data_IF_497055196160
#
_entry.id   IF_497055196160
#
_cell.length_a   1.000
_cell.length_b   1.000
_cell.length_c   1.000
_cell.angle_alpha   90.00
_cell.angle_beta   90.00
_cell.angle_gamma   90.00
#
_symmetry.space_group_name_H-M   'P 1'
#
loop_
_entity.id
_entity.type
_entity.pdbx_description
1 polymer ?
#
# COMPACT_ATOMS: atom_id res chain seq x y z
N UNK A 1 49.52 43.22 13.46
CA UNK A 1 49.78 41.77 14.20
C UNK A 1 49.33 40.79 12.70
N UNK A 2 50.34 40.16 11.64
CA UNK A 2 50.46 39.19 10.40
C UNK A 2 50.64 37.63 11.19
N UNK A 3 49.66 37.08 10.99
CA UNK A 3 49.31 35.76 11.40
C UNK A 3 50.59 35.32 10.36
N UNK A 4 51.20 34.49 11.28
CA UNK A 4 52.65 34.19 9.72
C UNK A 4 52.63 33.17 8.83
N UNK A 5 51.47 33.76 8.24
CA UNK A 5 50.95 32.20 7.05
C UNK A 5 50.35 33.02 5.60
N UNK A 6 50.24 32.70 4.84
CA UNK A 6 49.51 33.01 3.62
C UNK A 6 47.90 32.99 4.09
N UNK A 7 47.12 33.82 3.20
CA UNK A 7 45.56 34.07 3.29
C UNK A 7 45.36 32.64 2.03
N UNK A 8 44.34 31.69 3.14
CA UNK A 8 43.95 30.49 2.25
C UNK A 8 42.78 31.14 1.55
N UNK A 9 42.53 30.41 0.23
CA UNK A 9 41.51 30.48 -0.61
C UNK A 9 40.04 29.66 -0.06
N UNK A 10 38.91 29.90 0.16
CA UNK A 10 37.91 29.09 0.43
C UNK A 10 37.68 27.82 -0.31
N UNK A 11 38.00 26.77 0.66
CA UNK A 11 38.30 25.19 0.36
C UNK A 11 39.45 24.84 0.33
N UNK A 12 40.49 25.52 0.81
CA UNK A 12 42.01 24.77 0.71
C UNK A 12 41.96 24.52 2.00
N UNK A 13 41.38 22.90 2.42
CA UNK A 13 41.55 22.54 3.98
C UNK A 13 42.95 22.02 4.08
N UNK A 14 43.70 21.69 2.69
CA UNK A 14 44.87 20.51 3.07
C UNK A 14 46.40 21.24 2.81
N UNK A 15 47.55 20.91 3.53
CA UNK A 15 48.19 21.35 3.40
C UNK A 15 48.99 19.94 2.26
N UNK A 16 50.07 20.44 1.74
CA UNK A 16 50.78 19.64 0.85
C UNK A 16 51.87 19.00 1.64
N UNK A 17 51.74 17.90 1.68
CA UNK A 17 52.72 16.98 2.44
C UNK A 17 54.00 17.39 2.52
N UNK A 18 54.77 17.32 3.27
CA UNK A 18 56.33 18.05 3.41
C UNK A 18 57.34 16.82 2.69
N UNK A 19 57.05 15.67 2.59
CA UNK A 19 57.43 14.57 2.60
C UNK A 19 56.56 13.91 1.21
N UNK A 20 57.45 13.07 0.05
CA UNK A 20 57.03 12.57 -0.56
C UNK A 20 56.27 11.31 0.01
N UNK A 21 55.04 10.93 0.64
CA UNK A 21 54.54 10.13 0.98
C UNK A 21 54.33 8.82 0.06
N UNK A 22 54.60 7.42 0.58
CA UNK A 22 53.87 6.70 -0.80
C UNK A 22 52.67 6.37 -0.64
N UNK A 23 52.15 6.72 -2.13
CA UNK A 23 50.26 6.82 -1.94
C UNK A 23 49.39 5.78 -1.58
N UNK A 24 50.08 4.48 -1.55
CA UNK A 24 49.34 3.45 -1.15
C UNK A 24 49.72 2.89 0.41
N UNK A 25 50.47 3.79 0.96
CA UNK A 25 50.90 3.57 2.45
C UNK A 25 50.18 4.64 2.63
N UNK A 26 49.58 6.06 2.42
CA UNK A 26 48.52 7.31 2.68
C UNK A 26 46.99 6.31 2.62
N UNK A 27 47.02 6.16 1.54
CA UNK A 27 45.91 5.26 1.30
C UNK A 27 45.25 4.44 2.29
N UNK A 28 45.58 3.73 2.95
CA UNK A 28 45.45 2.51 3.61
C UNK A 28 45.49 3.21 5.00
N UNK A 29 45.98 4.13 5.57
CA UNK A 29 45.95 4.81 6.90
C UNK A 29 44.85 5.53 7.20
N UNK A 30 44.63 6.45 5.90
CA UNK A 30 43.09 6.79 6.07
C UNK A 30 41.80 6.09 5.68
N UNK A 31 42.31 4.50 4.87
CA UNK A 31 40.83 4.09 5.29
C UNK A 31 40.85 3.32 6.42
N UNK A 32 41.86 3.24 7.30
CA UNK A 32 42.21 2.91 8.44
C UNK A 32 41.20 3.62 9.45
N UNK A 33 41.87 4.96 8.91
CA UNK A 33 41.19 6.42 9.56
C UNK A 33 39.25 6.20 9.43
N UNK A 34 39.13 6.27 8.48
CA UNK A 34 37.55 6.18 8.42
C UNK A 34 36.97 5.35 8.57
N UNK A 35 37.60 3.81 8.59
CA UNK A 35 37.00 2.73 9.08
C UNK A 35 36.36 3.03 10.51
N UNK A 36 37.74 3.54 11.31
CA UNK A 36 37.39 3.89 12.91
C UNK A 36 36.19 4.93 13.06
N UNK A 37 35.62 6.04 12.36
CA UNK A 37 34.83 7.20 12.62
C UNK A 37 33.52 6.53 11.82
N UNK A 38 33.40 5.11 11.23
CA UNK A 38 32.23 4.29 11.14
C UNK A 38 31.38 4.37 12.08
N UNK A 39 30.19 5.00 11.49
CA UNK A 39 28.72 5.54 12.66
C UNK A 39 28.89 4.43 13.16
N UNK A 40 28.60 4.22 14.59
CA UNK A 40 28.19 3.06 15.57
C UNK A 40 26.72 2.93 15.05
N UNK A 41 26.87 1.50 15.14
CA UNK A 41 25.14 1.08 15.05
C UNK A 41 24.22 1.34 16.02
N UNK A 42 23.29 2.90 15.64
CA UNK A 42 22.15 3.16 16.23
C UNK A 42 21.36 1.99 17.22
N UNK A 43 20.49 2.62 17.98
CA UNK A 43 19.49 1.44 18.39
C UNK A 43 18.23 1.34 17.05
N UNK A 44 18.05 0.65 16.51
CA UNK A 44 17.16 0.48 15.42
C UNK A 44 16.02 0.09 15.99
N UNK A 45 15.50 1.51 16.02
CA UNK A 45 14.28 1.97 16.30
C UNK A 45 13.05 1.46 15.38
N UNK A 46 12.91 1.02 14.23
CA UNK A 46 11.90 0.10 13.15
C UNK A 46 13.10 -1.34 12.60
N UNK A 47 12.39 -2.08 13.40
CA UNK A 47 11.86 -3.27 12.72
C UNK A 47 10.74 -3.94 12.62
N UNK A 48 9.82 -2.81 11.87
CA UNK A 48 8.47 -3.15 11.21
C UNK A 48 8.79 -3.99 10.38
N UNK A 49 8.05 -5.50 10.27
CA UNK A 49 7.39 -6.35 9.42
C UNK A 49 6.70 -5.78 8.47
N UNK A 50 7.32 -6.12 7.25
CA UNK A 50 6.81 -5.34 6.10
C UNK A 50 5.30 -5.82 5.83
N UNK A 51 4.06 -5.10 6.06
CA UNK A 51 3.27 -6.36 5.58
C UNK A 51 2.57 -6.25 4.19
N UNK A 52 2.76 -7.56 3.53
CA UNK A 52 1.97 -7.74 2.53
C UNK A 52 0.84 -8.49 2.46
N UNK A 53 -0.27 -8.40 1.82
CA UNK A 53 -1.60 -8.99 1.36
C UNK A 53 -1.48 -10.10 1.05
N UNK A 54 -1.50 -11.25 1.70
CA UNK A 54 -1.91 -12.62 1.62
C UNK A 54 -1.87 -12.73 0.07
N UNK A 55 -3.40 -12.16 -0.41
CA UNK A 55 -4.04 -12.62 -1.58
C UNK A 55 -3.41 -11.84 -2.51
N UNK A 56 -2.20 -11.18 -2.66
CA UNK A 56 -1.30 -10.46 -3.62
C UNK A 56 -0.83 -11.40 -4.63
N UNK A 57 -0.75 -12.76 -4.07
CA UNK A 57 0.16 -14.01 -5.08
C UNK A 57 -0.91 -14.35 -5.75
N UNK A 58 -2.45 -14.69 -5.13
CA UNK A 58 -3.33 -15.23 -5.69
C UNK A 58 -4.70 -14.46 -6.79
N UNK A 59 -4.73 -13.09 -6.56
CA UNK A 59 -5.22 -11.99 -6.94
C UNK A 59 -4.82 -11.95 -8.76
N UNK A 60 -5.72 -11.88 -9.19
CA UNK A 60 -6.03 -11.73 -10.92
C UNK A 60 -5.87 -10.33 -11.22
N UNK A 61 -6.39 -9.37 -10.18
CA UNK A 61 -6.37 -8.13 -10.58
C UNK A 61 -5.76 -6.97 -9.43
N UNK A 62 -5.11 -6.46 -9.75
CA UNK A 62 -4.50 -5.33 -8.78
C UNK A 62 -4.60 -4.03 -8.80
N UNK A 63 -4.64 -3.49 -8.02
CA UNK A 63 -4.77 -1.77 -7.83
C UNK A 63 -3.58 -1.23 -7.46
N UNK A 64 -2.90 -0.12 -8.33
CA UNK A 64 -1.53 0.70 -8.32
C UNK A 64 -1.96 2.03 -7.21
N UNK A 65 -1.07 1.90 -6.81
CA UNK A 65 -1.14 3.10 -5.98
C UNK A 65 -0.19 4.37 -6.94
N UNK A 66 -1.08 5.42 -6.83
CA UNK A 66 -0.16 6.48 -7.52
C UNK A 66 0.83 7.32 -6.67
N UNK A 67 2.11 7.01 -7.08
CA UNK A 67 3.20 8.26 -5.66
C UNK A 67 3.08 9.07 -6.26
N UNK A 68 2.68 9.97 -7.48
CA UNK A 68 3.59 11.64 -8.25
C UNK A 68 1.97 12.56 -6.52
N UNK A 69 2.42 13.72 -6.75
CA UNK A 69 1.37 14.79 -6.08
C UNK A 69 0.24 15.20 -6.67
N UNK A 70 -0.77 14.11 -5.98
CA UNK A 70 -1.72 14.06 -6.50
C UNK A 70 -3.17 15.72 -6.49
N UNK A 71 -4.14 15.52 -7.45
CA UNK A 71 -4.62 16.36 -7.48
C UNK A 71 -5.61 16.32 -6.58
N UNK A 72 -6.59 17.31 -5.83
CA UNK A 72 -7.62 17.47 -5.06
C UNK A 72 -8.60 16.45 -5.82
N UNK A 73 -9.15 15.49 -4.77
CA UNK A 73 -10.24 14.39 -4.92
C UNK A 73 -9.41 13.34 -5.88
N UNK A 74 -8.67 13.24 -6.52
CA UNK A 74 -7.71 11.90 -7.17
C UNK A 74 -7.60 10.56 -6.15
N UNK A 75 -8.61 9.57 -6.89
CA UNK A 75 -8.08 8.57 -5.83
C UNK A 75 -6.47 7.88 -5.37
N UNK A 76 -6.32 7.56 -4.35
CA UNK A 76 -4.91 7.14 -4.29
C UNK A 76 -4.56 5.80 -5.06
N UNK A 77 -5.58 5.15 -5.65
CA UNK A 77 -5.30 3.95 -6.39
C UNK A 77 -5.27 4.14 -7.74
N UNK A 78 -4.80 3.82 -8.56
CA UNK A 78 -5.56 3.38 -10.52
C UNK A 78 -6.54 2.23 -10.62
N UNK A 79 -6.58 1.94 -11.25
CA UNK A 79 -7.73 1.08 -11.17
C UNK A 79 -7.34 -0.56 -11.37
N UNK A 80 -8.20 -1.53 -11.27
CA UNK A 80 -7.83 -2.66 -11.52
C UNK A 80 -7.59 -3.23 -12.77
N UNK A 81 -5.74 -3.74 -12.68
CA UNK A 81 -4.66 -3.93 -13.46
C UNK A 81 -4.83 -5.69 -13.78
N UNK A 82 -4.47 -6.17 -14.92
CA UNK A 82 -4.54 -8.12 -15.01
C UNK A 82 -3.10 -7.75 -14.70
N UNK A 83 -2.72 -9.03 -14.04
CA UNK A 83 -1.39 -9.20 -13.50
C UNK A 83 -0.66 -10.40 -14.28
N UNK A 84 0.39 -9.88 -15.06
CA UNK A 84 0.61 -11.34 -15.97
C UNK A 84 1.85 -12.06 -15.60
N UNK A 85 2.89 -11.63 -14.30
CA UNK A 85 4.01 -12.38 -13.94
C UNK A 85 3.98 -12.03 -12.61
N UNK A 86 4.52 -12.59 -11.81
CA UNK A 86 4.76 -12.36 -10.52
C UNK A 86 5.89 -12.84 -9.80
N UNK A 87 7.18 -12.31 -9.49
CA UNK A 87 8.11 -11.98 -8.59
C UNK A 87 7.94 -11.52 -7.41
N UNK A 88 9.34 -12.11 -6.29
CA UNK A 88 8.76 -11.61 -4.46
C UNK A 88 8.78 -10.63 -4.50
N UNK A 89 9.69 -9.41 -5.48
CA UNK A 89 9.61 -8.04 -4.94
C UNK A 89 8.98 -6.97 -5.57
N UNK A 90 8.34 -7.72 -6.94
CA UNK A 90 7.38 -7.06 -8.16
C UNK A 90 7.08 -7.76 -8.45
N UNK A 91 5.90 -7.10 -9.61
CA UNK A 91 4.97 -7.80 -10.54
C UNK A 91 4.89 -7.26 -11.55
N UNK A 92 4.52 -8.13 -13.11
CA UNK A 92 4.52 -7.36 -14.04
C UNK A 92 2.80 -7.10 -14.48
N UNK A 93 2.27 -6.29 -14.56
CA UNK A 93 1.42 -5.57 -14.48
C UNK A 93 0.78 -5.40 -15.93
N UNK A 94 -0.33 -5.66 -16.81
CA UNK A 94 -0.57 -4.69 -18.20
C UNK A 94 -1.34 -3.30 -18.20
N UNK A 95 -0.86 -2.28 -18.37
CA UNK A 95 -1.01 -1.31 -18.12
C UNK A 95 -1.53 -0.74 -19.56
N UNK A 96 -2.74 -0.27 -20.17
CA UNK A 96 -3.30 0.22 -21.53
C UNK A 96 -1.75 -0.82 -22.50
N UNK A 97 -2.46 -2.24 -22.71
CA UNK A 97 -1.07 -3.47 -23.44
C UNK A 97 0.13 -3.26 -23.47
N UNK A 98 0.42 -2.72 -22.08
CA UNK A 98 1.74 -2.76 -22.01
C UNK A 98 2.41 -3.34 -20.76
N UNK A 99 3.43 -4.01 -20.13
CA UNK A 99 3.60 -4.62 -19.70
C UNK A 99 4.61 -3.79 -18.55
N UNK A 100 4.08 -3.91 -17.20
CA UNK A 100 5.19 -2.88 -16.53
C UNK A 100 5.39 -3.32 -14.82
N UNK A 101 6.52 -3.36 -14.88
CA UNK A 101 6.87 -3.90 -13.41
C UNK A 101 6.85 -2.89 -12.19
N UNK A 102 6.08 -3.28 -11.47
CA UNK A 102 5.88 -2.90 -9.97
C UNK A 102 5.63 -3.48 -9.25
N UNK A 103 6.77 -2.51 -7.89
CA UNK A 103 6.90 -3.14 -6.65
C UNK A 103 5.58 -3.28 -6.00
N UNK A 104 6.07 -4.24 -5.02
CA UNK A 104 4.79 -5.12 -4.50
C UNK A 104 4.62 -4.18 -3.41
N UNK A 105 5.02 -3.41 -2.88
CA UNK A 105 4.50 -1.96 -1.81
C UNK A 105 3.75 -1.35 -2.76
N UNK A 106 3.71 -1.63 -3.87
CA UNK A 106 2.69 -0.04 -4.65
C UNK A 106 1.32 -1.14 -4.84
N UNK A 107 1.54 -2.17 -4.85
CA UNK A 107 -0.18 -3.16 -4.99
C UNK A 107 -0.81 -3.49 -4.19
N UNK A 108 -1.78 -3.19 -4.77
CA UNK A 108 -3.22 -3.86 -3.54
C UNK A 108 -3.94 -4.82 -4.34
N UNK A 109 -4.76 -5.54 -3.67
CA UNK A 109 -5.20 -6.95 -4.74
C UNK A 109 -7.01 -6.09 -4.90
N UNK A 110 -7.28 -6.74 -6.06
CA UNK A 110 -8.57 -5.76 -6.56
C UNK A 110 -9.58 -7.45 -6.38
N UNK A 111 -10.49 -7.08 -5.65
CA UNK A 111 -11.48 -8.33 -5.77
C UNK A 111 -12.78 -7.79 -6.43
N UNK A 112 -12.33 -8.45 -7.66
CA UNK A 112 -13.80 -8.57 -8.72
C UNK A 112 -14.99 -8.95 -8.40
N UNK A 113 -16.37 -8.90 -8.26
CA UNK A 113 -17.53 -9.66 -8.41
C UNK A 113 -17.63 -10.43 -9.56
N UNK A 114 -17.71 -11.53 -9.80
CA UNK A 114 -17.69 -11.99 -10.88
C UNK A 114 -19.33 -12.17 -11.16
N UNK A 115 -19.85 -11.09 -11.78
CA UNK A 115 -21.34 -10.64 -12.55
C UNK A 115 -21.20 -11.52 -13.76
N UNK A 116 -21.55 -12.63 -13.99
CA UNK A 116 -22.06 -13.71 -15.11
C UNK A 116 -22.49 -12.89 -16.49
N UNK A 117 -21.63 -11.72 -16.83
CA UNK A 117 -21.51 -11.28 -18.31
C UNK A 117 -20.28 -10.58 -18.86
N UNK A 118 -20.19 -11.18 -19.86
CA UNK A 118 -18.63 -11.54 -20.64
C UNK A 118 -17.49 -11.96 -19.89
N UNK A 119 -16.93 -13.36 -20.30
CA UNK A 119 -15.90 -14.40 -20.50
C UNK A 119 -15.58 -13.91 -21.50
N UNK A 120 -13.91 -13.49 -21.45
CA UNK A 120 -13.18 -13.55 -22.26
C UNK A 120 -12.52 -15.11 -21.71
N UNK A 121 -12.41 -16.35 -22.36
CA UNK A 121 -11.58 -17.67 -22.23
C UNK A 121 -10.49 -17.26 -21.78
N UNK A 122 -10.24 -17.64 -20.50
CA UNK A 122 -9.03 -18.33 -20.27
C UNK A 122 -9.24 -19.58 -19.67
N UNK A 123 -8.19 -20.56 -19.91
CA UNK A 123 -8.58 -22.29 -20.09
C UNK A 123 -8.40 -22.69 -17.92
N UNK A 124 -9.17 -23.20 -17.78
CA UNK A 124 -9.59 -23.73 -16.24
C UNK A 124 -9.33 -25.53 -16.56
N UNK A 125 -7.86 -25.32 -16.48
CA UNK A 125 -7.65 -26.56 -16.10
C UNK A 125 -8.29 -27.34 -14.49
N UNK A 126 -9.15 -28.33 -14.43
CA UNK A 126 -10.13 -28.77 -13.43
C UNK A 126 -9.26 -29.36 -12.48
N UNK A 127 -9.80 -29.07 -11.29
CA UNK A 127 -10.25 -30.84 -9.91
C UNK A 127 -11.23 -30.19 -8.96
N UNK A 128 -12.39 -30.79 -8.95
CA UNK A 128 -13.67 -30.08 -8.54
C UNK A 128 -12.92 -31.51 -6.68
N UNK A 129 -13.50 -30.35 -5.81
CA UNK A 129 -14.10 -31.45 -4.79
C UNK A 129 -15.90 -31.48 -4.57
N UNK A 130 -16.30 -32.22 -4.31
CA UNK A 130 -18.05 -31.93 -4.36
C UNK A 130 -18.16 -31.64 -2.51
N UNK A 131 -18.73 -30.85 -2.68
CA UNK A 131 -19.91 -30.52 -0.95
C UNK A 131 -21.06 -31.88 -1.13
N UNK A 132 -21.44 -32.14 0.33
CA UNK A 132 -22.89 -32.84 -0.09
C UNK A 132 -23.59 -31.75 0.15
N UNK A 133 -25.19 -32.30 -0.03
CA UNK A 133 -26.39 -31.33 -0.12
C UNK A 133 -27.14 -32.14 1.03
N UNK A 134 -27.35 -31.14 1.68
CA UNK A 134 -28.90 -31.29 2.81
C UNK A 134 -29.72 -30.26 2.61
N UNK A 135 -31.28 -31.12 1.62
CA UNK A 135 -32.16 -30.24 1.74
C UNK A 135 -32.79 -29.64 2.88
N UNK A 136 -34.08 -28.81 2.60
CA UNK A 136 -35.17 -28.89 3.39
C UNK A 136 -35.84 -27.45 2.81
N UNK A 137 -36.88 -27.65 2.36
CA UNK A 137 -38.41 -27.41 2.56
C UNK A 137 -38.50 -25.92 1.72
N UNK A 138 -40.07 -25.86 1.19
CA UNK A 138 -40.57 -24.76 0.50
C UNK A 138 -41.75 -24.08 1.92
N UNK A 139 -41.79 -22.80 2.00
CA UNK A 139 -43.63 -22.48 1.63
C UNK A 139 -43.07 -20.78 1.32
N UNK A 140 -44.30 -21.03 -0.15
CA UNK A 140 -44.81 -19.56 -0.34
C UNK A 140 -46.36 -19.81 0.46
N UNK A 141 -46.57 -18.52 0.93
CA UNK A 141 -47.82 -17.93 0.62
C UNK A 141 -48.01 -16.53 1.37
N UNK A 142 -48.63 -15.95 -0.13
CA UNK A 142 -49.36 -14.76 -0.53
C UNK A 142 -50.04 -13.77 0.88
N UNK A 143 -50.14 -12.55 0.49
CA UNK A 143 -51.05 -11.06 0.94
C UNK A 143 -50.79 -10.05 1.98
N UNK A 144 -51.35 -9.09 0.82
CA UNK A 144 -51.96 -8.00 1.28
C UNK A 144 -52.78 -7.30 2.52
N UNK A 145 -51.81 -5.95 2.90
CA UNK A 145 -52.79 -4.80 3.50
C UNK A 145 -54.21 -4.87 4.28
N UNK A 146 -53.74 -4.38 5.88
CA UNK A 146 -54.59 -2.97 5.96
C UNK A 146 -54.46 -2.40 7.38
N UNK A 147 -54.28 -1.53 7.46
CA UNK A 147 -54.66 0.30 7.90
C UNK A 147 -54.54 -0.16 9.52
N UNK A 148 -54.68 1.47 9.44
CA UNK A 148 -55.02 2.14 10.52
C UNK A 148 -54.68 2.56 12.34
N UNK A 149 -54.11 3.40 12.60
CA UNK A 149 -54.36 4.74 13.86
C UNK A 149 -53.76 4.19 15.23
N UNK A 150 -53.02 4.72 15.53
CA UNK A 150 -52.85 5.69 16.55
C UNK A 150 -51.81 6.58 17.17
N UNK A 151 -52.00 7.69 17.30
CA UNK A 151 -50.88 8.94 17.50
C UNK A 151 -50.09 8.89 18.41
N UNK A 152 -47.84 8.79 18.44
CA UNK A 152 -47.85 8.93 19.88
C UNK A 152 -46.53 9.93 19.12
N UNK A 153 -46.90 11.24 19.01
CA UNK A 153 -45.70 12.33 18.43
C UNK A 153 -44.34 12.08 19.74
N UNK A 154 -43.54 11.09 19.31
CA UNK A 154 -42.41 11.10 19.04
C UNK A 154 -41.39 12.11 18.23
N UNK A 155 -40.59 12.97 18.63
CA UNK A 155 -39.58 13.95 18.58
C UNK A 155 -38.76 13.18 17.67
N UNK A 156 -38.97 12.92 16.25
CA UNK A 156 -37.63 12.53 15.50
C UNK A 156 -36.34 13.32 15.59
N UNK A 157 -35.57 12.88 16.28
CA UNK A 157 -34.00 13.93 16.43
C UNK A 157 -33.78 13.86 14.82
N UNK A 158 -33.67 14.61 14.69
CA UNK A 158 -32.55 14.83 13.13
C UNK A 158 -31.40 15.72 13.02
N UNK A 159 -30.74 15.26 12.47
CA UNK A 159 -28.90 16.36 12.38
C UNK A 159 -29.77 17.63 12.01
N UNK A 160 -28.92 18.70 11.87
CA UNK A 160 -28.67 20.05 11.19
C UNK A 160 -28.91 20.02 9.61
N UNK A 161 -28.29 18.61 9.27
CA UNK A 161 -28.44 18.96 7.88
C UNK A 161 -29.66 18.12 7.28
N UNK A 162 -30.77 17.39 8.33
CA UNK A 162 -31.99 16.73 8.33
C UNK A 162 -31.92 15.49 8.08
N UNK A 163 -30.53 14.79 8.05
CA UNK A 163 -30.41 13.54 8.04
C UNK A 163 -30.92 12.51 9.35
N UNK A 164 -31.62 11.51 9.15
CA UNK A 164 -32.39 10.99 10.23
C UNK A 164 -31.08 9.91 10.75
N UNK A 165 -31.28 10.02 12.18
CA UNK A 165 -30.27 9.24 12.73
C UNK A 165 -31.13 8.09 13.74
N UNK A 166 -30.97 6.91 13.78
CA UNK A 166 -31.12 6.50 14.60
C UNK A 166 -29.99 5.36 15.54
N UNK A 167 -30.02 6.25 16.90
CA UNK A 167 -29.37 5.68 17.75
C UNK A 167 -29.13 4.05 18.29
N UNK A 168 -28.30 3.35 18.78
CA UNK A 168 -28.34 2.23 18.91
C UNK A 168 -28.52 2.63 20.48
N UNK A 169 -29.61 0.95 20.87
CA UNK A 169 -30.17 0.99 21.76
C UNK A 169 -28.89 0.99 23.17
N UNK A 170 -27.90 0.60 23.09
CA UNK A 170 -26.65 0.74 24.01
C UNK A 170 -26.28 1.66 24.31
N UNK A 171 -26.64 3.08 24.09
CA UNK A 171 -26.50 4.41 24.47
C UNK A 171 -27.88 5.63 25.05
N UNK A 172 -28.70 4.41 25.47
CA UNK A 172 -29.78 5.16 26.09
C UNK A 172 -29.55 5.19 27.56
N UNK A 173 -29.55 5.79 28.70
CA UNK A 173 -29.37 5.67 29.70
C UNK A 173 -31.37 5.98 30.36
#
# INVERSE_FOLDING_TARGET
MVYGQPIRLPGEFFEKPKSILDTDTFAKELQKQMELLKPLDTRRHHSQKNFVHKDLHTCTHVFIRIDRVRKSLEPPYDGPFPVVKRHDKYFAVTIKGKDINISIDRLKPAYLLLTEVDVPHYKKLGTAPSLPNENLTAHQETEKQQSDLLDKDVQKKTTRSGRRVRFPARYKD
#
